data_IF_048520823371
#
_entry.id   IF_048520823371
#
_cell.length_a   1.000
_cell.length_b   1.000
_cell.length_c   1.000
_cell.angle_alpha   90.00
_cell.angle_beta   90.00
_cell.angle_gamma   90.00
#
_symmetry.space_group_name_H-M   'P 1'
#
loop_
_entity.id
_entity.type
_entity.pdbx_description
1 polymer ?
#
# COMPACT_ATOMS: atom_id res chain seq x y z
N UNK A 1 12.96 7.67 -0.94
CA UNK A 1 13.89 7.60 -2.37
C UNK A 1 14.32 9.08 -2.60
N UNK A 2 14.96 9.08 -3.41
CA UNK A 2 16.17 10.30 -3.31
C UNK A 2 16.21 10.21 -5.08
N UNK A 3 16.87 11.29 -5.55
CA UNK A 3 17.09 11.73 -6.99
C UNK A 3 18.31 12.89 -7.01
N UNK A 4 18.78 13.50 -8.02
CA UNK A 4 19.40 14.28 -8.01
C UNK A 4 18.98 15.90 -7.48
N UNK A 5 17.55 16.22 -7.33
CA UNK A 5 17.21 16.65 -6.90
C UNK A 5 16.36 17.02 -5.40
N UNK A 6 16.87 15.67 -4.67
CA UNK A 6 16.73 15.59 -3.32
C UNK A 6 15.73 14.42 -3.13
N UNK A 7 15.17 14.26 -1.71
CA UNK A 7 13.67 13.48 -1.51
C UNK A 7 12.58 13.74 -2.60
N UNK A 8 12.48 12.83 -3.31
CA UNK A 8 10.87 12.58 -4.08
C UNK A 8 10.11 11.82 -3.49
N UNK A 9 9.79 11.09 -2.80
CA UNK A 9 9.19 10.10 -1.49
C UNK A 9 9.98 9.32 -0.44
N UNK A 10 9.05 9.75 0.58
CA UNK A 10 9.46 9.22 1.95
C UNK A 10 7.96 8.55 1.89
N UNK A 11 8.25 7.04 2.58
CA UNK A 11 7.05 6.54 3.11
C UNK A 11 7.30 5.34 3.98
N UNK A 12 6.56 5.03 5.09
CA UNK A 12 6.09 4.22 5.78
C UNK A 12 5.16 3.64 6.50
N UNK A 13 4.85 2.51 7.00
CA UNK A 13 4.12 2.02 7.76
C UNK A 13 3.91 1.16 8.60
N UNK A 14 3.00 0.68 9.77
CA UNK A 14 2.66 0.05 10.71
C UNK A 14 2.29 -1.07 10.37
N UNK A 15 2.52 -2.29 10.81
CA UNK A 15 2.15 -3.75 10.68
C UNK A 15 2.86 -5.05 10.58
N UNK A 16 4.50 -4.58 11.39
CA UNK A 16 4.96 -5.63 11.73
C UNK A 16 5.98 -6.40 10.45
N UNK A 17 5.43 -7.77 10.23
CA UNK A 17 6.24 -7.82 9.00
C UNK A 17 5.65 -8.09 7.52
N UNK A 18 4.56 -7.38 7.61
CA UNK A 18 3.78 -6.72 6.62
C UNK A 18 4.41 -5.63 6.17
N UNK A 19 5.08 -5.07 6.43
CA UNK A 19 5.24 -3.43 6.30
C UNK A 19 6.25 -3.61 4.79
N UNK A 20 7.31 -4.50 4.66
CA UNK A 20 7.66 -4.09 3.27
C UNK A 20 7.44 -4.78 2.46
N UNK A 21 6.24 -5.48 2.29
CA UNK A 21 5.35 -5.82 1.09
C UNK A 21 4.05 -4.70 0.55
N UNK A 22 4.53 -3.68 1.90
CA UNK A 22 3.23 -2.74 1.65
C UNK A 22 3.93 -1.41 1.08
N UNK A 23 5.09 -1.05 1.99
CA UNK A 23 5.51 0.13 1.19
C UNK A 23 6.54 -0.36 -0.29
N UNK A 24 7.23 -1.22 -0.85
CA UNK A 24 7.45 -1.68 -1.77
C UNK A 24 6.17 -0.80 -2.93
N UNK A 25 4.75 -2.47 -2.57
CA UNK A 25 3.96 -1.60 -3.28
C UNK A 25 3.87 -0.24 -3.89
N UNK A 26 3.65 0.66 -2.53
CA UNK A 26 3.08 1.74 -2.38
C UNK A 26 4.75 2.77 -3.34
N UNK A 27 5.71 2.27 -3.50
CA UNK A 27 6.61 2.77 -3.92
C UNK A 27 6.72 3.00 -5.66
N UNK A 28 6.24 0.63 -6.10
CA UNK A 28 6.38 1.33 -7.28
C UNK A 28 4.80 2.05 -7.78
N UNK A 29 3.53 1.46 -6.87
CA UNK A 29 2.35 2.40 -7.68
C UNK A 29 3.00 4.06 -7.47
N UNK A 30 3.74 4.08 -6.57
CA UNK A 30 4.30 6.05 -6.86
C UNK A 30 5.03 6.18 -8.35
N UNK A 31 6.24 5.43 -8.35
CA UNK A 31 7.26 5.52 -9.03
C UNK A 31 7.12 5.41 -10.59
N UNK A 32 6.79 3.89 -10.61
CA UNK A 32 6.36 2.98 -11.81
C UNK A 32 5.00 3.21 -12.37
N UNK A 33 4.36 3.67 -11.51
CA UNK A 33 2.56 3.98 -12.49
C UNK A 33 2.20 5.13 -12.02
N UNK A 34 2.85 6.47 -11.65
CA UNK A 34 2.87 7.61 -11.60
C UNK A 34 1.51 7.98 -10.50
N UNK A 35 1.04 7.17 -9.60
CA UNK A 35 -0.07 7.01 -9.40
C UNK A 35 0.26 8.77 -7.60
N UNK A 36 -0.62 9.28 -7.70
CA UNK A 36 -0.89 10.34 -6.22
C UNK A 36 -0.12 9.45 -5.15
N UNK A 37 0.14 9.89 -3.80
CA UNK A 37 0.81 9.10 -2.95
C UNK A 37 -1.08 8.49 -2.28
N UNK A 38 -1.75 9.13 -2.43
CA UNK A 38 -3.36 8.89 -2.05
C UNK A 38 -3.71 7.52 -2.83
N UNK A 39 -3.45 7.64 -3.84
CA UNK A 39 -4.17 6.44 -4.58
C UNK A 39 -3.43 5.03 -4.65
N UNK A 40 -1.82 5.87 -4.66
CA UNK A 40 -1.29 4.36 -4.36
C UNK A 40 -1.40 3.78 -2.81
N UNK A 41 -1.95 4.65 -1.99
CA UNK A 41 -1.71 3.84 -0.26
C UNK A 41 -3.59 2.96 -0.85
N UNK A 42 -4.67 4.01 -1.69
CA UNK A 42 -5.81 2.56 -2.12
C UNK A 42 -5.69 2.03 -2.94
N UNK A 43 -4.85 1.72 -3.46
CA UNK A 43 -4.81 0.77 -4.30
C UNK A 43 -4.66 -0.22 -4.11
N UNK A 44 -5.54 -2.05 -4.28
CA UNK A 44 -5.84 -3.02 -3.99
C UNK A 44 -4.41 -3.61 -3.49
N UNK A 45 -4.37 -4.40 -2.18
CA UNK A 45 -3.11 -4.71 -1.82
C UNK A 45 -3.27 -6.25 -2.06
N UNK A 46 -1.61 -6.39 -1.81
CA UNK A 46 -1.47 -7.97 -1.55
C UNK A 46 -0.13 -8.24 -0.07
N UNK A 47 -0.27 -9.14 0.59
CA UNK A 47 0.60 -9.16 1.66
C UNK A 47 1.40 -11.03 1.02
N UNK A 48 2.74 -11.11 0.91
CA UNK A 48 2.82 -12.94 1.07
C UNK A 48 4.13 -13.14 2.42
N UNK A 49 3.57 -12.37 3.50
CA UNK A 49 4.22 -12.76 4.65
C UNK A 49 3.99 -13.32 5.57
N UNK A 50 3.13 -14.26 5.27
CA UNK A 50 2.69 -15.32 5.61
C UNK A 50 2.25 -16.62 5.30
N UNK A 51 1.88 -17.59 5.25
CA UNK A 51 1.64 -18.89 4.42
C UNK A 51 0.51 -19.11 3.53
N UNK A 52 -0.04 -17.90 3.42
CA UNK A 52 -1.26 -17.51 2.60
C UNK A 52 -0.68 -16.23 1.57
N UNK A 53 -0.82 -16.06 0.71
CA UNK A 53 -1.13 -14.75 -0.22
C UNK A 53 -2.61 -13.87 0.14
N UNK A 54 -2.05 -13.01 0.98
CA UNK A 54 -3.66 -12.31 1.55
C UNK A 54 -3.67 -11.38 0.35
N UNK A 55 -4.64 -11.10 -0.34
CA UNK A 55 -5.11 -10.12 -1.51
C UNK A 55 -6.38 -9.76 -0.75
N UNK A 56 -6.22 -8.09 -1.21
CA UNK A 56 -7.52 -7.36 -1.19
C UNK A 56 -8.49 -7.66 -2.38
N UNK A 57 -9.68 -7.82 -1.37
CA UNK A 57 -11.05 -8.54 -2.14
C UNK A 57 -11.80 -7.38 -3.44
N UNK A 58 -10.80 -6.33 -3.60
CA UNK A 58 -11.16 -5.65 -4.72
C UNK A 58 -10.11 -5.51 -6.01
N UNK A 59 -9.25 -6.73 -5.72
CA UNK A 59 -7.88 -7.29 -7.27
C UNK A 59 -9.27 -7.64 -8.14
N UNK A 60 -8.89 -7.49 -9.31
CA UNK A 60 -9.50 -8.13 -10.46
C UNK A 60 -9.67 -9.50 -10.07
N UNK A 61 -10.75 -10.58 -10.19
CA UNK A 61 -11.24 -12.02 -9.86
C UNK A 61 -10.41 -12.81 -11.38
N UNK A 62 -9.63 -11.77 -12.38
CA UNK A 62 -8.90 -12.49 -13.30
C UNK A 62 -7.51 -12.79 -12.55
N UNK A 63 -7.02 -11.61 -12.43
CA UNK A 63 -5.83 -11.61 -11.18
C UNK A 63 -5.81 -12.72 -10.43
N UNK A 64 -7.31 -12.60 -9.40
CA UNK A 64 -7.01 -13.72 -8.44
C UNK A 64 -7.01 -14.97 -8.92
N UNK A 65 -7.20 -15.53 -9.90
CA UNK A 65 -7.72 -16.29 -10.35
C UNK A 65 -6.44 -17.27 -11.23
N UNK A 66 -5.65 -16.11 -12.07
CA UNK A 66 -4.40 -16.13 -12.51
C UNK A 66 -3.19 -16.47 -10.96
N UNK A 67 -3.48 -15.98 -9.93
CA UNK A 67 -2.75 -16.63 -9.23
C UNK A 67 -2.71 -17.92 -8.30
N UNK A 68 -3.89 -18.51 -8.38
CA UNK A 68 -4.43 -19.95 -7.45
C UNK A 68 -3.90 -20.77 -8.65
N UNK A 69 -4.15 -20.25 -10.20
CA UNK A 69 -3.84 -21.44 -11.29
C UNK A 69 -2.03 -21.79 -11.42
N UNK A 70 -1.38 -20.64 -10.25
CA UNK A 70 -0.06 -20.77 -10.56
C UNK A 70 0.51 -21.28 -9.00
N UNK A 71 -0.54 -22.02 -8.00
CA UNK A 71 -0.50 -22.68 -7.21
C UNK A 71 -0.17 -21.79 -5.65
N UNK A 72 -0.50 -20.53 -5.69
CA UNK A 72 -0.16 -19.87 -4.77
C UNK A 72 -1.81 -20.40 -3.69
N UNK A 73 -1.86 -20.15 -2.86
CA UNK A 73 -2.76 -20.18 -1.36
C UNK A 73 -3.24 -18.84 -0.81
N UNK A 74 -4.19 -18.67 -1.89
CA UNK A 74 -4.92 -17.03 -1.53
C UNK A 74 -5.74 -17.39 -0.72
N UNK A 75 -5.81 -16.59 -0.09
CA UNK A 75 -6.71 -15.62 1.15
C UNK A 75 -7.32 -14.23 1.02
N UNK A 76 -8.56 -13.74 0.29
CA UNK A 76 -9.40 -12.90 0.44
C UNK A 76 -9.35 -12.01 1.48
N UNK A 77 -8.92 -11.00 1.57
CA UNK A 77 -9.07 -9.43 2.57
C UNK A 77 -10.25 -8.22 2.28
N UNK A 78 -11.13 -8.48 3.08
CA UNK A 78 -12.22 -7.22 2.58
C UNK A 78 -11.19 -5.85 3.64
N UNK A 79 -11.32 -4.62 2.26
CA UNK A 79 -10.68 -3.76 2.90
C UNK A 79 -12.25 -2.84 3.41
N UNK A 80 -11.82 -3.03 4.76
CA UNK A 80 -12.64 -2.21 5.54
C UNK A 80 -12.19 -1.51 6.40
N UNK A 81 -12.73 -0.41 7.33
CA UNK A 81 -12.05 0.44 7.97
C UNK A 81 -11.58 -0.94 9.57
N UNK A 82 -10.40 -0.80 10.10
CA UNK A 82 -10.19 -1.56 11.71
C UNK A 82 -9.48 -0.61 12.21
N UNK A 83 -10.03 -0.12 12.77
CA UNK A 83 -10.03 1.01 14.31
C UNK A 83 -8.62 -0.24 15.17
N UNK A 84 -8.58 -1.30 15.24
CA UNK A 84 -7.61 -2.03 16.15
C UNK A 84 -6.38 -2.22 15.47
N UNK A 85 -6.33 -2.14 14.44
CA UNK A 85 -4.92 -2.20 13.11
C UNK A 85 -4.65 -3.71 12.88
N UNK A 86 -5.60 -4.21 13.31
CA UNK A 86 -5.42 -6.36 12.76
C UNK A 86 -5.64 -7.22 11.63
N UNK A 87 -6.11 -6.09 10.62
CA UNK A 87 -6.36 -5.79 9.80
C UNK A 87 -5.17 -7.24 8.53
N UNK A 88 -5.77 -7.54 7.17
CA UNK A 88 -4.68 -8.00 6.93
C UNK A 88 -3.79 -7.61 5.91
N UNK A 89 -3.38 -6.39 6.52
CA UNK A 89 -2.57 -5.25 5.56
C UNK A 89 -1.60 -4.35 6.81
N UNK A 90 -0.50 -4.14 6.43
CA UNK A 90 -0.14 -3.02 7.23
C UNK A 90 -0.28 -1.80 6.77
N UNK A 91 -0.59 -0.40 7.67
CA UNK A 91 -1.32 0.76 7.46
C UNK A 91 -0.09 1.81 7.25
N UNK A 92 -0.10 2.03 5.39
CA UNK A 92 1.17 2.89 4.87
C UNK A 92 0.55 4.57 5.07
N UNK A 93 1.57 5.43 4.76
CA UNK A 93 1.56 6.72 4.78
C UNK A 93 2.81 7.06 3.66
N UNK A 94 2.57 8.22 2.72
CA UNK A 94 3.39 8.47 2.11
C UNK A 94 3.35 9.76 2.06
N UNK A 95 4.49 10.33 1.58
CA UNK A 95 4.55 12.02 1.18
C UNK A 95 5.69 11.42 -0.19
N UNK A 96 4.80 12.57 -1.06
CA UNK A 96 6.09 12.98 -2.54
C UNK A 96 6.15 14.69 -1.87
N UNK A 97 7.29 15.27 -3.05
CA UNK A 97 7.54 16.09 -3.63
C UNK A 97 7.84 16.46 -4.91
N UNK A 98 7.23 17.48 -5.30
CA UNK A 98 7.52 17.79 -6.86
C UNK A 98 7.77 19.10 -6.47
N UNK A 99 8.74 19.68 -6.75
CA UNK A 99 9.46 21.17 -6.75
C UNK A 99 8.95 21.60 -5.33
N UNK A 100 8.24 22.69 -5.27
CA UNK A 100 8.06 23.44 -3.82
C UNK A 100 6.29 22.56 -3.33
N UNK A 101 5.95 21.77 -3.93
CA UNK A 101 4.53 21.00 -3.28
C UNK A 101 5.05 19.66 -2.76
N UNK A 102 4.06 20.00 -1.60
CA UNK A 102 3.80 18.32 -1.00
C UNK A 102 2.64 17.54 -0.77
N UNK A 103 2.66 16.67 -1.43
CA UNK A 103 1.33 15.87 -0.94
C UNK A 103 1.44 14.91 -0.55
N UNK A 104 0.58 14.08 0.55
CA UNK A 104 0.54 12.99 1.48
C UNK A 104 -0.65 12.59 1.05
N UNK A 105 -0.61 11.06 1.63
CA UNK A 105 -1.63 9.89 1.53
C UNK A 105 -1.26 9.17 2.95
N UNK A 106 -2.54 8.18 3.54
CA UNK A 106 -2.75 7.98 4.63
C UNK A 106 -3.62 6.83 4.45
N UNK A 107 -3.33 5.65 4.92
CA UNK A 107 -4.14 4.55 5.18
C UNK A 107 -5.76 4.97 5.45
N UNK A 108 -6.92 4.66 4.78
CA UNK A 108 -8.01 4.93 5.01
C UNK A 108 -8.39 4.61 5.72
N UNK A 109 -8.23 2.90 5.97
CA UNK A 109 -8.63 1.75 6.82
C UNK A 109 -8.18 1.77 8.26
N UNK A 110 -6.84 2.65 8.45
CA UNK A 110 -6.92 2.94 10.07
C UNK A 110 -6.86 4.27 10.32
N UNK A 111 -6.55 4.66 11.67
CA UNK A 111 -6.94 5.83 12.02
C UNK A 111 -5.59 6.69 12.00
N UNK A 112 -5.46 7.36 10.63
CA UNK A 112 -4.64 7.93 10.36
C UNK A 112 -5.22 9.12 9.52
N UNK A 113 -4.07 10.53 9.77
CA UNK A 113 -4.83 11.39 9.58
C UNK A 113 -3.19 12.52 8.93
N UNK A 114 -3.44 13.26 7.93
CA UNK A 114 -2.41 13.78 6.94
C UNK A 114 -2.77 15.20 7.25
N UNK A 115 -2.03 16.46 7.72
CA UNK A 115 -2.29 17.73 7.68
C UNK A 115 -1.10 18.55 6.72
N UNK A 116 -1.64 19.68 6.08
CA UNK A 116 -0.50 20.57 5.29
C UNK A 116 -1.01 22.02 5.51
N UNK A 117 -0.51 22.96 5.16
CA UNK A 117 -0.61 24.27 5.45
C UNK A 117 0.37 25.09 4.36
#
# INVERSE_FOLDING_TARGET
VMDNEGVKLAVGASGGRRITNCVTQVINNVLDFSMSPQDAIDFPRSDCSGSYVNLDSRLDPIVVQGLKDKGHLIKLIDAVFDPTGMSGFASPIAITRNKNRLNAGVDTFHSAYAEGY
#
